data_IF_655306250665
#
_entry.id   IF_655306250665
#
_cell.length_a   1.000
_cell.length_b   1.000
_cell.length_c   1.000
_cell.angle_alpha   90.00
_cell.angle_beta   90.00
_cell.angle_gamma   90.00
#
_symmetry.space_group_name_H-M   'P 1'
#
loop_
_entity.id
_entity.type
_entity.pdbx_description
1 polymer ?
#
# COMPACT_ATOMS: atom_id res chain seq x y z
N UNK A 1 -7.53 13.08 -14.52
CA UNK A 1 -8.31 12.48 -15.52
C UNK A 1 -9.59 11.80 -15.24
N UNK A 2 -9.67 11.11 -14.11
CA UNK A 2 -11.05 10.71 -13.82
C UNK A 2 -12.09 11.89 -13.12
N UNK A 3 -11.29 13.04 -12.66
CA UNK A 3 -11.82 14.06 -12.59
C UNK A 3 -13.04 14.94 -13.97
N UNK A 4 -12.31 14.17 -15.18
CA UNK A 4 -12.37 15.38 -16.12
C UNK A 4 -14.09 14.53 -16.99
N UNK A 5 -14.19 13.25 -16.36
CA UNK A 5 -15.38 12.60 -16.99
C UNK A 5 -16.75 13.04 -16.77
N UNK A 6 -16.99 14.01 -15.52
CA UNK A 6 -18.24 14.93 -15.22
C UNK A 6 -19.45 14.08 -14.20
N UNK A 7 -20.22 14.31 -13.97
CA UNK A 7 -21.38 13.49 -12.98
C UNK A 7 -21.79 12.06 -13.43
N UNK A 8 -21.86 12.07 -15.10
CA UNK A 8 -22.33 10.29 -15.27
C UNK A 8 -21.11 9.23 -14.66
N UNK A 9 -19.65 10.09 -15.12
CA UNK A 9 -18.79 9.27 -14.52
C UNK A 9 -18.64 8.55 -13.21
N UNK A 10 -19.04 9.92 -12.30
CA UNK A 10 -18.57 9.63 -11.11
C UNK A 10 -20.10 8.64 -10.52
N UNK A 11 -20.95 8.67 -10.63
CA UNK A 11 -22.34 8.35 -10.85
C UNK A 11 -22.25 6.33 -11.11
N UNK A 12 -21.33 6.12 -12.49
CA UNK A 12 -21.46 5.17 -13.09
C UNK A 12 -20.27 4.23 -11.95
N UNK A 13 -18.99 4.85 -11.85
CA UNK A 13 -18.18 4.46 -10.87
C UNK A 13 -18.66 4.09 -9.47
N UNK A 14 -19.47 5.15 -8.92
CA UNK A 14 -20.26 4.83 -7.34
C UNK A 14 -20.83 3.30 -7.40
N UNK A 15 -21.88 3.19 -8.48
CA UNK A 15 -22.40 2.25 -8.78
C UNK A 15 -21.83 0.53 -8.60
N UNK A 16 -20.34 1.13 -9.41
CA UNK A 16 -19.61 -0.59 -9.27
C UNK A 16 -18.92 -0.51 -8.07
N UNK A 17 -18.44 0.61 -7.53
CA UNK A 17 -17.75 0.62 -6.11
C UNK A 17 -18.65 0.14 -4.89
N UNK A 18 -20.22 0.15 -5.25
CA UNK A 18 -21.12 -0.16 -4.04
C UNK A 18 -21.24 -1.65 -4.78
N UNK A 19 -21.51 -2.08 -5.59
CA UNK A 19 -21.26 -3.38 -6.30
C UNK A 19 -20.45 -4.38 -5.88
N UNK A 20 -18.86 -3.76 -5.48
CA UNK A 20 -17.92 -4.36 -5.28
C UNK A 20 -18.03 -4.48 -3.68
N UNK A 21 -18.74 -3.69 -3.21
CA UNK A 21 -18.59 -3.91 -1.67
C UNK A 21 -19.72 -4.82 -0.75
N UNK A 22 -20.94 -4.72 -1.56
CA UNK A 22 -21.84 -5.59 -1.36
C UNK A 22 -20.99 -6.77 -1.78
N UNK A 23 -21.19 -7.31 -2.94
CA UNK A 23 -20.84 -8.96 -3.46
C UNK A 23 -19.31 -8.99 -3.33
N UNK A 24 -18.56 -8.30 -3.43
CA UNK A 24 -17.02 -8.57 -3.18
C UNK A 24 -16.31 -8.92 -4.48
N UNK A 25 -17.12 -9.34 -5.39
CA UNK A 25 -16.69 -9.80 -7.27
C UNK A 25 -16.15 -8.14 -7.80
N UNK A 26 -14.95 -8.60 -8.06
CA UNK A 26 -14.16 -7.24 -8.72
C UNK A 26 -14.50 -7.41 -10.22
N UNK A 27 -14.77 -6.64 -11.13
CA UNK A 27 -14.70 -6.29 -12.67
C UNK A 27 -13.23 -7.00 -12.94
N UNK A 28 -13.23 -7.99 -13.80
CA UNK A 28 -11.68 -8.79 -14.38
C UNK A 28 -11.25 -7.25 -14.87
N UNK A 29 -11.22 -6.47 -15.54
CA UNK A 29 -10.05 -5.59 -16.08
C UNK A 29 -9.96 -4.89 -14.91
N UNK A 30 -10.33 -4.83 -13.36
CA UNK A 30 -9.75 -3.84 -12.16
C UNK A 30 -8.70 -4.88 -11.29
N UNK A 31 -8.57 -6.28 -11.82
CA UNK A 31 -7.39 -7.19 -11.20
C UNK A 31 -6.59 -7.28 -11.87
N UNK A 32 -6.72 -7.13 -13.16
CA UNK A 32 -5.27 -7.10 -14.44
C UNK A 32 -4.35 -5.95 -13.81
N UNK A 33 -3.54 -6.21 -14.12
CA UNK A 33 -2.26 -5.10 -13.73
C UNK A 33 -1.22 -5.89 -15.02
N UNK A 34 -0.37 -4.63 -15.44
CA UNK A 34 0.52 -4.83 -16.31
C UNK A 34 1.74 -4.09 -15.58
N UNK A 35 3.14 -5.12 -15.75
CA UNK A 35 4.27 -5.03 -15.03
C UNK A 35 5.28 -4.04 -16.01
N UNK A 36 5.78 -3.21 -15.55
CA UNK A 36 6.67 -2.54 -15.89
C UNK A 36 8.58 -2.69 -15.09
N UNK A 37 9.15 -2.43 -15.51
CA UNK A 37 10.47 -2.20 -14.77
C UNK A 37 11.35 -0.93 -15.20
N UNK A 38 11.54 -0.32 -13.91
CA UNK A 38 12.54 0.81 -14.33
C UNK A 38 13.73 1.08 -13.93
N UNK A 39 14.62 1.38 -14.12
CA UNK A 39 15.87 1.20 -14.19
C UNK A 39 16.52 1.70 -12.29
N UNK A 40 16.82 1.21 -11.56
CA UNK A 40 18.05 1.89 -10.59
C UNK A 40 18.91 1.68 -10.90
N UNK A 41 19.99 2.83 -9.62
CA UNK A 41 21.58 2.76 -9.77
C UNK A 41 22.18 1.71 -10.21
N UNK A 42 22.76 1.72 -10.43
CA UNK A 42 23.92 0.22 -10.54
C UNK A 42 23.87 -0.46 -11.87
N UNK A 43 24.47 -2.01 -11.67
CA UNK A 43 25.04 -2.71 -13.36
C UNK A 43 23.15 -2.84 -13.59
N UNK A 44 23.44 -2.47 -14.71
CA UNK A 44 21.72 -2.57 -14.86
C UNK A 44 21.50 -4.33 -15.99
N UNK A 45 22.58 -4.96 -15.73
CA UNK A 45 22.84 -6.58 -15.95
C UNK A 45 21.93 -7.03 -14.91
N UNK A 46 22.05 -6.77 -13.77
CA UNK A 46 21.87 -7.12 -12.36
C UNK A 46 19.91 -7.09 -12.34
N UNK A 47 19.31 -8.07 -12.39
CA UNK A 47 17.75 -7.76 -12.05
C UNK A 47 17.32 -6.94 -10.64
N UNK A 48 18.11 -7.33 -9.96
CA UNK A 48 17.78 -6.77 -8.56
C UNK A 48 17.98 -5.13 -8.49
N UNK A 49 18.66 -4.59 -9.55
CA UNK A 49 18.70 -3.06 -10.15
C UNK A 49 17.86 -2.41 -10.66
N UNK A 50 16.34 -3.22 -11.18
CA UNK A 50 15.20 -2.44 -11.45
C UNK A 50 14.27 -2.58 -10.39
N UNK A 51 13.18 -1.83 -10.52
CA UNK A 51 12.04 -1.50 -9.85
C UNK A 51 11.21 -2.02 -10.56
N UNK A 52 10.07 -3.15 -9.96
CA UNK A 52 8.80 -3.72 -10.77
C UNK A 52 7.60 -2.39 -10.36
N UNK A 53 7.20 -1.97 -11.27
CA UNK A 53 6.02 -1.24 -10.77
C UNK A 53 4.85 -1.71 -11.72
N UNK A 54 3.42 -2.18 -11.08
CA UNK A 54 2.33 -2.69 -11.45
C UNK A 54 1.28 -1.17 -11.80
N UNK A 55 1.45 -1.23 -13.16
CA UNK A 55 0.47 -0.62 -13.67
C UNK A 55 -1.15 -1.29 -13.62
N UNK A 56 -2.25 -0.75 -12.81
CA UNK A 56 -3.90 -0.70 -13.48
C UNK A 56 -4.07 0.40 -13.50
N UNK A 57 -5.12 -0.51 -14.53
CA UNK A 57 -6.35 0.54 -15.00
C UNK A 57 -7.00 1.86 -13.86
N UNK A 58 -6.80 2.65 -14.69
CA UNK A 58 -6.96 4.32 -13.83
C UNK A 58 -8.48 4.17 -13.11
N UNK A 59 -9.42 3.30 -14.14
CA UNK A 59 -10.82 3.51 -13.14
C UNK A 59 -10.65 2.89 -11.97
N UNK A 60 -9.68 1.18 -11.90
CA UNK A 60 -9.66 0.68 -10.65
C UNK A 60 -8.93 1.37 -9.40
N UNK A 61 -8.25 2.24 -9.34
CA UNK A 61 -7.61 3.13 -8.81
C UNK A 61 -8.34 3.56 -7.95
N UNK A 62 -9.87 3.53 -8.26
CA UNK A 62 -10.84 4.66 -7.37
C UNK A 62 -10.70 3.60 -6.28
N UNK A 63 -11.74 2.42 -6.44
CA UNK A 63 -12.04 1.28 -5.34
C UNK A 63 -10.64 1.14 -4.29
N UNK A 64 -9.87 0.77 -4.46
CA UNK A 64 -8.32 1.09 -3.52
C UNK A 64 -8.32 2.19 -2.20
N UNK A 65 -8.53 3.66 -3.17
CA UNK A 65 -8.36 4.86 -2.40
C UNK A 65 -10.38 4.86 -1.47
N UNK A 66 -11.24 4.54 -2.07
CA UNK A 66 -12.61 4.12 -1.12
C UNK A 66 -12.29 3.20 -0.19
N UNK A 67 -11.34 2.13 0.14
CA UNK A 67 -11.23 1.39 0.82
C UNK A 67 -10.30 2.38 1.97
N UNK A 68 -8.65 2.41 1.53
CA UNK A 68 -8.11 3.31 2.27
C UNK A 68 -8.87 4.46 3.03
N UNK A 69 -9.98 5.11 2.37
CA UNK A 69 -10.38 6.02 2.97
C UNK A 69 -11.60 5.38 4.37
N UNK A 70 -11.50 4.10 4.10
CA UNK A 70 -12.63 3.76 4.81
C UNK A 70 -11.56 2.98 6.39
N UNK A 71 -10.61 2.41 5.98
CA UNK A 71 -9.67 1.91 6.52
C UNK A 71 -8.91 2.93 7.49
N UNK A 72 -8.30 4.06 7.11
CA UNK A 72 -7.55 5.17 7.91
C UNK A 72 -8.20 5.16 8.86
N UNK A 73 -9.35 5.90 9.20
CA UNK A 73 -10.11 6.04 10.54
C UNK A 73 -9.66 4.83 11.68
N UNK A 74 -10.02 3.56 11.61
CA UNK A 74 -9.82 2.36 12.04
C UNK A 74 -8.14 2.54 12.66
N UNK A 75 -7.26 2.14 11.63
CA UNK A 75 -6.10 2.53 12.12
C UNK A 75 -5.54 2.95 12.58
N UNK A 76 -5.89 4.54 12.75
CA UNK A 76 -5.14 5.64 13.38
C UNK A 76 -5.47 5.30 14.59
N UNK A 77 -6.88 4.60 15.17
CA UNK A 77 -6.81 3.96 16.63
C UNK A 77 -5.76 2.79 17.01
N UNK A 78 -5.27 1.91 16.13
CA UNK A 78 -4.93 1.13 16.54
C UNK A 78 -3.28 1.08 16.21
N UNK A 79 -2.67 2.08 15.36
CA UNK A 79 -0.96 2.38 15.29
C UNK A 79 -0.61 2.84 15.89
N UNK A 80 0.49 3.09 16.39
CA UNK A 80 1.17 3.09 18.00
C UNK A 80 1.76 4.74 16.72
N UNK A 81 2.10 5.47 18.05
CA UNK A 81 2.35 6.86 17.97
C UNK A 81 3.12 7.34 17.26
N UNK A 82 4.42 5.96 17.61
CA UNK A 82 5.88 6.04 17.33
C UNK A 82 5.52 5.72 16.00
N UNK A 83 4.70 5.00 15.12
CA UNK A 83 4.99 4.63 13.62
C UNK A 83 4.59 6.03 13.09
N UNK A 84 5.27 6.66 12.29
CA UNK A 84 5.27 7.67 11.80
C UNK A 84 5.05 7.05 10.04
N UNK A 85 4.92 5.93 9.66
CA UNK A 85 5.40 5.55 8.09
C UNK A 85 3.50 6.05 7.51
N UNK A 86 3.27 5.85 6.23
CA UNK A 86 2.63 6.31 5.75
C UNK A 86 0.79 6.97 6.31
N UNK A 87 1.16 7.55 7.67
CA UNK A 87 -0.14 8.36 8.33
C UNK A 87 0.21 10.07 8.10
N UNK A 88 -1.03 10.27 8.05
CA UNK A 88 -1.50 11.73 8.02
C UNK A 88 -1.05 12.73 8.95
N UNK A 89 -0.29 13.69 8.88
CA UNK A 89 -0.06 15.33 10.18
C UNK A 89 1.13 14.41 10.42
N UNK A 90 2.33 13.25 10.22
CA UNK A 90 3.02 12.85 10.45
C UNK A 90 4.26 12.97 9.16
N UNK A 91 5.58 12.75 9.85
CA UNK A 91 6.73 13.40 8.78
C UNK A 91 7.98 12.82 9.33
N UNK A 92 8.76 12.57 8.00
CA UNK A 92 10.34 12.31 8.89
C UNK A 92 11.02 13.58 9.54
N UNK A 93 10.99 14.43 9.51
CA UNK A 93 11.39 15.52 10.35
C UNK A 93 11.12 15.43 12.04
N UNK A 94 9.81 15.05 12.45
CA UNK A 94 9.30 14.73 13.62
C UNK A 94 10.04 13.48 14.13
N UNK A 95 10.28 12.27 13.14
CA UNK A 95 11.06 10.81 13.67
C UNK A 95 12.48 11.92 14.07
N UNK A 96 12.97 11.95 12.73
CA UNK A 96 14.66 12.48 13.07
C UNK A 96 14.59 13.51 14.22
N UNK A 97 13.94 14.46 14.94
CA UNK A 97 13.75 15.09 15.88
C UNK A 97 13.96 14.24 17.28
N UNK A 98 12.97 12.91 17.27
CA UNK A 98 12.63 12.38 18.54
C UNK A 98 14.02 11.71 18.60
N UNK A 99 14.47 11.15 17.80
CA UNK A 99 16.41 10.60 17.86
C UNK A 99 16.83 11.54 18.49
N UNK A 100 17.16 12.75 17.87
CA UNK A 100 18.38 13.40 18.05
C UNK A 100 17.50 13.86 20.12
N UNK A 101 16.98 14.22 19.98
CA UNK A 101 16.05 14.42 21.81
C UNK A 101 16.51 13.25 22.58
N UNK A 102 16.26 12.03 22.28
CA UNK A 102 16.75 10.56 22.84
C UNK A 102 18.05 10.75 23.13
N UNK A 103 19.51 11.13 21.85
CA UNK A 103 20.82 11.20 21.70
C UNK A 103 20.79 12.78 22.84
N UNK A 104 20.46 13.56 22.91
CA UNK A 104 20.39 14.79 23.26
C UNK A 104 20.63 14.40 25.06
N UNK A 105 19.37 13.84 24.88
CA UNK A 105 19.13 13.31 26.79
C UNK A 105 19.79 12.51 27.49
N UNK A 106 20.59 11.13 26.55
CA UNK A 106 21.58 10.31 27.11
C UNK A 106 22.91 11.03 27.31
N UNK A 107 23.23 11.82 26.12
CA UNK A 107 24.35 12.65 26.47
C UNK A 107 24.51 13.12 27.82
N UNK A 108 23.36 14.21 27.95
CA UNK A 108 22.82 14.74 29.31
C UNK A 108 23.74 13.93 30.54
N UNK A 109 22.72 12.94 30.80
CA UNK A 109 23.10 11.58 31.75
C UNK A 109 24.61 11.21 31.63
N UNK A 110 24.95 11.21 30.82
CA UNK A 110 26.76 10.33 30.57
C UNK A 110 26.05 9.02 30.36
N UNK A 111 25.06 8.64 29.53
CA UNK A 111 24.17 7.35 29.91
C UNK A 111 24.66 6.83 28.48
N UNK A 112 25.15 5.25 27.96
CA UNK A 112 25.36 5.09 26.93
C UNK A 112 24.06 4.72 26.08
N UNK A 113 23.65 5.04 24.74
CA UNK A 113 22.93 4.93 23.92
C UNK A 113 22.98 4.19 22.50
N UNK A 114 22.52 3.33 22.22
CA UNK A 114 22.47 2.18 21.16
C UNK A 114 21.39 2.27 20.05
N UNK A 115 21.75 2.37 18.82
CA UNK A 115 20.60 2.34 17.87
C UNK A 115 20.56 1.07 17.29
N UNK A 116 19.48 0.20 16.81
CA UNK A 116 19.19 -0.96 16.34
C UNK A 116 18.22 -0.66 14.66
N UNK A 117 18.59 -0.34 13.82
CA UNK A 117 18.18 0.20 12.37
C UNK A 117 17.58 -1.54 12.10
N UNK A 118 16.64 -1.40 11.71
CA UNK A 118 15.90 -2.92 10.96
C UNK A 118 15.06 -2.38 9.86
N UNK A 119 15.77 -2.95 8.71
CA UNK A 119 15.31 -2.96 7.00
C UNK A 119 14.72 -4.42 6.71
N UNK A 120 13.26 -4.01 5.86
CA UNK A 120 12.97 -5.28 5.46
C UNK A 120 13.03 -5.87 4.10
N UNK A 121 14.15 -6.51 3.59
CA UNK A 121 14.12 -6.74 2.13
C UNK A 121 12.64 -7.14 1.27
N UNK A 122 12.47 -6.27 0.34
CA UNK A 122 11.10 -6.30 -0.41
C UNK A 122 10.28 -6.14 -0.04
N UNK A 123 9.72 -5.75 0.87
CA UNK A 123 8.70 -5.09 2.04
C UNK A 123 7.55 -5.63 1.82
N UNK A 124 6.73 -4.91 0.62
CA UNK A 124 5.60 -5.15 -0.39
C UNK A 124 5.56 -6.46 -1.17
N UNK A 125 6.52 -7.40 -1.65
CA UNK A 125 6.81 -8.31 -2.31
C UNK A 125 6.63 -9.74 -1.49
N UNK A 126 6.98 -9.68 0.07
CA UNK A 126 6.87 -10.37 0.69
C UNK A 126 5.70 -10.38 1.72
N UNK A 127 4.55 -9.64 1.39
CA UNK A 127 3.36 -9.86 2.69
C UNK A 127 2.65 -10.86 2.84
N UNK A 128 2.92 -11.62 4.05
CA UNK A 128 1.95 -13.00 4.42
C UNK A 128 0.73 -12.70 4.16
N UNK A 129 -0.29 -12.32 3.59
CA UNK A 129 -1.11 -12.54 2.92
C UNK A 129 -2.43 -13.26 4.36
N UNK A 130 -2.10 -14.03 4.26
CA UNK A 130 -3.12 -14.76 5.10
C UNK A 130 -2.73 -14.40 6.82
N UNK A 131 -1.62 -13.65 6.73
CA UNK A 131 -1.27 -13.62 8.58
C UNK A 131 -1.89 -11.87 8.31
N UNK A 132 -1.64 -11.01 7.17
CA UNK A 132 -2.35 -9.99 7.24
C UNK A 132 -4.04 -9.90 7.72
N UNK A 133 -4.98 -10.96 6.94
CA UNK A 133 -6.12 -10.85 7.15
C UNK A 133 -6.77 -11.16 8.59
N UNK A 134 -5.94 -12.46 9.34
CA UNK A 134 -5.86 -12.90 10.34
C UNK A 134 -5.92 -11.55 11.31
N UNK A 135 -4.75 -11.03 11.11
CA UNK A 135 -4.37 -9.49 11.72
C UNK A 135 -5.55 -8.63 11.73
N UNK A 136 -5.55 -7.95 10.53
CA UNK A 136 -6.97 -7.21 10.66
C UNK A 136 -7.83 -7.24 11.53
N UNK A 137 -8.30 -9.01 11.27
CA UNK A 137 -9.65 -9.33 11.89
C UNK A 137 -9.21 -9.77 13.48
N UNK A 138 -8.44 -9.25 14.21
CA UNK A 138 -7.75 -9.37 15.36
C UNK A 138 -7.96 -7.68 15.82
N UNK A 139 -7.50 -6.86 15.23
CA UNK A 139 -8.11 -5.37 15.08
C UNK A 139 -9.34 -5.13 14.76
N UNK A 140 -10.17 -5.78 14.99
CA UNK A 140 -11.83 -5.58 14.87
C UNK A 140 -12.10 -4.75 13.54
N UNK A 141 -11.02 -4.94 12.19
CA UNK A 141 -11.37 -4.35 11.07
C UNK A 141 -12.60 -4.74 10.62
N UNK A 142 -13.61 -3.83 10.04
CA UNK A 142 -14.92 -4.69 9.58
C UNK A 142 -14.42 -5.45 8.51
N UNK A 143 -15.13 -6.66 8.84
CA UNK A 143 -15.15 -8.04 7.91
C UNK A 143 -15.52 -8.07 6.22
N UNK A 144 -16.37 -7.21 6.20
CA UNK A 144 -16.78 -7.08 4.86
C UNK A 144 -15.61 -5.99 3.86
N UNK A 145 -14.75 -5.58 4.43
CA UNK A 145 -13.65 -4.65 3.89
C UNK A 145 -12.28 -5.62 4.07
N UNK A 146 -12.20 -6.78 4.55
CA UNK A 146 -11.18 -7.56 4.25
C UNK A 146 -11.65 -8.54 3.64
N UNK A 147 -12.88 -8.69 3.46
CA UNK A 147 -12.95 -9.60 2.54
C UNK A 147 -12.88 -9.18 1.32
N UNK A 148 -13.32 -8.06 1.03
CA UNK A 148 -13.48 -6.92 -0.54
C UNK A 148 -11.95 -7.11 -0.82
N UNK A 149 -10.89 -6.78 -0.28
CA UNK A 149 -9.34 -7.05 -0.01
C UNK A 149 -9.10 -8.56 -0.69
N UNK A 150 -8.90 -9.28 0.53
CA UNK A 150 -8.93 -10.40 -0.03
C UNK A 150 -9.23 -10.90 -1.32
N UNK A 151 -10.21 -10.57 -1.81
CA UNK A 151 -10.75 -11.10 -3.39
C UNK A 151 -10.21 -10.26 -4.33
N UNK A 152 -9.52 -9.17 -3.68
CA UNK A 152 -8.93 -8.62 -4.67
C UNK A 152 -7.46 -9.49 -5.45
N UNK A 153 -6.96 -9.83 -3.82
CA UNK A 153 -5.94 -10.18 -4.25
C UNK A 153 -5.97 -11.46 -4.73
N UNK A 154 -6.70 -12.44 -4.18
CA UNK A 154 -7.26 -14.02 -5.25
C UNK A 154 -7.73 -13.88 -6.91
N UNK A 155 -8.05 -12.59 -7.11
CA UNK A 155 -8.29 -12.55 -8.57
C UNK A 155 -7.10 -11.27 -8.88
N UNK A 156 -6.28 -11.53 -8.37
CA UNK A 156 -5.26 -9.69 -9.12
C UNK A 156 -4.25 -10.90 -10.55
N UNK A 157 -4.45 -10.85 -11.69
CA UNK A 157 -3.18 -11.39 -12.49
C UNK A 157 -2.01 -10.22 -12.96
N UNK A 158 -1.40 -10.63 -13.53
CA UNK A 158 -0.19 -9.72 -13.87
C UNK A 158 0.65 -10.08 -14.95
N UNK A 159 0.59 -8.86 -16.02
CA UNK A 159 1.41 -9.64 -17.53
C UNK A 159 2.58 -8.59 -17.47
N UNK A 160 3.85 -9.02 -18.14
CA UNK A 160 4.76 -8.37 -18.26
C UNK A 160 5.37 -7.59 -19.19
N UNK A 161 5.32 -6.33 -19.22
CA UNK A 161 5.66 -5.59 -20.47
C UNK A 161 6.92 -5.28 -20.30
N UNK A 162 8.12 -6.16 -21.82
CA UNK A 162 9.13 -6.21 -21.71
C UNK A 162 9.50 -5.61 -23.21
N UNK A 163 10.30 -4.86 -23.86
CA UNK A 163 10.48 -4.58 -25.14
C UNK A 163 9.46 -4.38 -26.39
N UNK A 164 8.45 -3.64 -25.81
CA UNK A 164 7.01 -3.11 -26.81
C UNK A 164 6.21 -4.31 -26.82
N UNK A 165 5.96 -5.57 -25.92
CA UNK A 165 5.51 -6.85 -25.86
C UNK A 165 5.37 -6.66 -24.19
N UNK A 166 3.86 -7.25 -24.61
CA UNK A 166 3.21 -8.07 -23.24
C UNK A 166 3.24 -9.45 -22.94
N UNK A 167 3.90 -9.68 -21.92
CA UNK A 167 4.38 -11.44 -21.55
C UNK A 167 2.66 -11.75 -21.33
N UNK A 168 2.93 -13.20 -21.41
CA UNK A 168 1.45 -13.67 -20.73
C UNK A 168 1.14 -13.63 -19.17
#
# INVERSE_FOLDING_TARGET
MVQAGGKSTIDMLLIICNKILQTGVWPKPWTQSLVITLPKKGILKLCQNYLTISLISQPSKVMPKVILNRLKPETEKIIAEEQAGFRPGRNTVEQICNVRILMEKYLQHQQELHHVFIDFKKAFDRVWHEALWSTMGKYNINSNLIRVIENLYNKATSAVFCNNNIGD
#
